data_IF_060406848029
#
_entry.id   IF_060406848029
#
_cell.length_a   1.000
_cell.length_b   1.000
_cell.length_c   1.000
_cell.angle_alpha   90.00
_cell.angle_beta   90.00
_cell.angle_gamma   90.00
#
_symmetry.space_group_name_H-M   'P 1'
#
loop_
_entity.id
_entity.type
_entity.pdbx_description
1 polymer ?
#
# COMPACT_ATOMS: atom_id res chain seq x y z
N UNK A 1 -19.75 6.14 9.32
CA UNK A 1 -20.12 4.43 8.99
C UNK A 1 -21.70 5.53 9.08
N UNK A 2 -22.93 4.64 8.69
CA UNK A 2 -24.15 5.04 9.29
C UNK A 2 -24.48 4.47 11.03
N UNK A 3 -24.36 5.48 12.06
CA UNK A 3 -25.09 5.10 13.15
C UNK A 3 -26.02 3.41 13.17
N UNK A 4 -25.65 2.54 13.74
CA UNK A 4 -26.09 1.24 13.91
C UNK A 4 -26.19 0.23 12.60
N UNK A 5 -25.25 0.08 11.69
CA UNK A 5 -25.20 -0.96 10.97
C UNK A 5 -24.39 -1.81 11.95
N UNK A 6 -25.22 -2.77 12.06
CA UNK A 6 -24.55 -4.16 12.63
C UNK A 6 -23.52 -5.12 11.39
N UNK A 7 -23.00 -4.54 10.04
CA UNK A 7 -22.45 -4.88 9.42
C UNK A 7 -20.85 -4.65 9.83
N UNK A 8 -20.26 -5.74 10.17
CA UNK A 8 -18.57 -5.75 10.92
C UNK A 8 -17.86 -5.12 9.74
N UNK A 9 -16.85 -4.37 9.86
CA UNK A 9 -15.47 -3.79 9.69
C UNK A 9 -15.16 -5.15 8.53
N UNK A 10 -14.38 -4.00 7.43
CA UNK A 10 -14.01 -5.16 6.33
C UNK A 10 -12.27 -5.70 6.60
N UNK A 11 -12.31 -4.94 7.70
CA UNK A 11 -10.54 -5.34 8.32
C UNK A 11 -10.57 -4.95 9.49
N UNK A 12 -9.50 -5.47 10.45
CA UNK A 12 -9.58 -5.16 11.80
C UNK A 12 -7.86 -4.53 11.67
N UNK A 13 -7.98 -3.75 13.21
CA UNK A 13 -6.42 -3.07 13.70
C UNK A 13 -5.52 -4.40 13.41
N UNK A 14 -5.93 -5.51 14.17
CA UNK A 14 -4.71 -6.77 13.99
C UNK A 14 -4.78 -6.96 12.90
N UNK A 15 -5.07 -7.08 11.94
CA UNK A 15 -5.25 -7.51 10.60
C UNK A 15 -4.01 -6.83 9.83
N UNK A 16 -4.56 -5.32 9.85
CA UNK A 16 -3.65 -4.48 9.26
C UNK A 16 -2.08 -4.50 9.99
N UNK A 17 -1.87 -4.42 10.95
CA UNK A 17 -0.86 -4.40 11.74
C UNK A 17 -0.03 -5.71 11.23
N UNK A 18 -0.96 -7.14 11.27
CA UNK A 18 -0.20 -8.38 10.56
C UNK A 18 0.32 -8.02 8.74
N UNK A 19 -0.68 -7.09 8.26
CA UNK A 19 -0.16 -6.89 6.83
C UNK A 19 0.62 -6.19 6.92
N UNK A 20 0.95 -5.44 7.67
CA UNK A 20 1.93 -4.38 7.67
C UNK A 20 3.59 -5.45 7.74
N UNK A 21 3.56 -6.20 8.93
CA UNK A 21 4.59 -7.16 9.41
C UNK A 21 5.11 -7.76 8.31
N UNK A 22 3.93 -8.74 7.97
CA UNK A 22 4.16 -9.81 6.48
C UNK A 22 4.20 -9.51 5.47
N UNK A 23 3.67 -8.74 4.77
CA UNK A 23 3.20 -8.36 3.37
C UNK A 23 4.42 -6.86 2.95
N UNK A 24 3.99 -5.85 4.27
CA UNK A 24 5.04 -4.55 3.87
C UNK A 24 6.79 -4.70 4.11
N UNK A 25 6.89 -5.60 5.59
CA UNK A 25 8.04 -5.11 5.74
C UNK A 25 9.05 -6.80 5.69
N UNK A 26 8.33 -7.79 5.72
CA UNK A 26 9.14 -9.00 6.21
C UNK A 26 9.34 -9.73 4.51
N UNK A 27 10.31 -9.62 3.66
CA UNK A 27 10.33 -9.86 2.07
C UNK A 27 10.50 -11.71 1.93
N UNK A 28 10.37 -12.07 2.99
CA UNK A 28 10.27 -13.85 3.34
C UNK A 28 8.98 -14.15 2.03
N UNK A 29 9.07 -15.27 1.50
CA UNK A 29 8.16 -15.68 0.46
C UNK A 29 7.63 -17.01 1.21
N UNK A 30 6.21 -17.13 1.13
CA UNK A 30 5.55 -17.90 1.67
C UNK A 30 6.05 -19.36 0.27
N UNK A 31 6.00 -20.60 0.75
CA UNK A 31 6.00 -21.63 -0.46
C UNK A 31 5.53 -21.28 -1.34
N UNK A 32 4.33 -21.00 -1.76
CA UNK A 32 3.33 -20.46 -3.11
C UNK A 32 3.00 -18.95 -3.48
N UNK A 33 4.29 -18.03 -2.98
CA UNK A 33 4.60 -17.05 -3.19
C UNK A 33 5.31 -16.87 -3.99
N UNK A 34 5.40 -16.17 -5.31
CA UNK A 34 6.01 -15.42 -6.26
C UNK A 34 6.86 -14.35 -6.38
N UNK A 35 5.63 -13.41 -5.05
CA UNK A 35 6.30 -12.22 -4.90
C UNK A 35 5.41 -11.97 -2.95
N UNK A 36 6.22 -10.91 -2.68
CA UNK A 36 5.09 -10.45 -1.62
C UNK A 36 5.66 -8.71 -1.88
N UNK A 37 4.55 -7.36 -1.77
CA UNK A 37 5.29 -6.24 -1.70
C UNK A 37 6.45 -6.09 -1.15
N UNK A 38 6.44 -6.70 0.11
CA UNK A 38 7.74 -6.53 1.02
C UNK A 38 8.72 -6.88 0.42
N UNK A 39 9.12 -8.23 -0.64
CA UNK A 39 9.81 -8.59 -1.07
C UNK A 39 10.32 -7.60 -2.15
N UNK A 40 9.61 -6.74 -2.40
CA UNK A 40 9.54 -5.66 -3.30
C UNK A 40 10.52 -4.06 -3.11
N UNK A 41 9.55 -3.92 -1.84
CA UNK A 41 9.91 -2.67 -0.85
C UNK A 41 11.27 -3.18 -0.67
N UNK A 42 11.75 -4.38 -0.34
CA UNK A 42 13.14 -4.86 0.42
C UNK A 42 14.24 -5.14 -0.49
N UNK A 43 14.19 -4.99 -2.05
CA UNK A 43 14.06 -5.26 -3.27
C UNK A 43 15.51 -4.75 -3.01
N UNK A 44 16.62 -5.54 -3.19
CA UNK A 44 18.66 -5.47 -2.86
C UNK A 44 18.76 -4.54 -4.23
N UNK A 45 19.84 -3.82 -3.82
CA UNK A 45 20.17 -2.39 -4.66
C UNK A 45 21.67 -3.11 -4.96
N UNK A 46 21.93 -2.36 -6.34
CA UNK A 46 23.26 -2.33 -6.74
C UNK A 46 24.23 -2.44 -5.64
N UNK A 47 24.85 -1.14 -5.45
CA UNK A 47 25.37 -0.74 -4.06
C UNK A 47 25.14 -1.04 -2.94
N UNK A 48 24.61 -2.06 -2.82
CA UNK A 48 23.72 -2.78 -1.50
C UNK A 48 23.14 -2.03 -0.78
N UNK A 49 22.49 -2.66 0.13
CA UNK A 49 21.02 -2.32 1.60
C UNK A 49 19.83 -2.95 -0.15
N UNK A 50 18.25 -1.97 0.57
CA UNK A 50 17.27 -2.29 -0.19
C UNK A 50 16.30 -1.27 -0.20
N UNK A 51 15.63 -0.92 -1.52
CA UNK A 51 15.25 0.02 -1.62
C UNK A 51 14.46 0.95 -0.94
N UNK A 52 14.31 0.58 0.21
CA UNK A 52 13.45 0.96 1.50
C UNK A 52 14.60 2.03 2.06
N UNK A 53 15.91 0.98 2.23
CA UNK A 53 16.73 1.88 3.04
C UNK A 53 17.68 2.79 2.31
N UNK A 54 17.50 2.71 0.78
CA UNK A 54 17.85 3.86 -0.28
C UNK A 54 16.96 4.90 -0.08
N UNK A 55 15.39 4.91 -0.06
CA UNK A 55 14.76 5.85 0.45
C UNK A 55 14.85 6.48 1.44
N UNK A 56 14.85 5.91 2.74
CA UNK A 56 15.37 6.31 3.68
C UNK A 56 16.92 7.59 3.72
N UNK A 57 17.42 7.04 3.22
CA UNK A 57 18.85 7.54 3.21
C UNK A 57 18.66 8.77 2.68
N UNK A 58 17.99 8.73 1.28
CA UNK A 58 17.79 9.95 0.37
C UNK A 58 16.93 10.86 0.94
N UNK A 59 15.43 10.53 1.60
CA UNK A 59 15.60 11.39 2.72
C UNK A 59 15.70 12.02 3.61
N UNK A 60 16.44 11.36 4.54
CA UNK A 60 17.68 12.31 5.33
C UNK A 60 18.38 12.86 5.03
N UNK A 61 19.33 12.89 3.95
CA UNK A 61 20.34 13.73 2.91
C UNK A 61 19.86 14.88 2.33
N UNK A 62 18.38 14.58 1.70
CA UNK A 62 17.48 15.68 0.42
C UNK A 62 16.39 15.64 0.79
N UNK A 63 15.82 15.69 2.10
CA UNK A 63 14.53 16.27 2.06
C UNK A 63 13.16 16.17 0.94
N UNK A 64 13.76 17.24 0.62
CA UNK A 64 12.40 17.79 -0.89
C UNK A 64 12.79 17.64 -1.89
N UNK A 65 13.49 16.19 -1.78
CA UNK A 65 14.00 15.29 -3.04
C UNK A 65 12.41 14.86 -3.55
N UNK A 66 12.56 14.83 -5.31
CA UNK A 66 11.85 13.87 -6.09
C UNK A 66 12.08 12.68 -6.14
N UNK A 67 13.03 12.31 -5.31
CA UNK A 67 13.47 10.72 -6.06
C UNK A 67 13.28 9.55 -5.29
N UNK A 68 12.71 10.18 -4.11
CA UNK A 68 12.01 8.71 -3.40
C UNK A 68 10.95 8.24 -3.93
N UNK A 69 11.63 6.97 -4.41
CA UNK A 69 10.50 6.50 -4.79
C UNK A 69 10.63 4.88 -4.75
N UNK A 70 9.66 4.16 -4.06
CA UNK A 70 9.59 2.52 -4.34
C UNK A 70 9.17 1.79 -5.78
N UNK A 71 10.14 1.21 -6.40
CA UNK A 71 9.20 0.61 -7.28
C UNK A 71 8.44 -0.33 -7.06
N UNK A 72 7.30 -1.48 -7.03
CA UNK A 72 6.77 -2.73 -6.73
C UNK A 72 6.80 -3.49 -8.07
N UNK A 73 6.13 -3.28 -8.91
CA UNK A 73 6.33 -4.02 -9.59
C UNK A 73 7.21 -3.53 -11.26
N UNK A 74 7.36 -4.73 -12.05
CA UNK A 74 8.05 -4.89 -12.86
C UNK A 74 7.63 -5.19 -14.05
N UNK A 75 8.48 -4.89 -15.61
CA UNK A 75 7.52 -5.33 -16.51
C UNK A 75 7.33 -7.27 -16.53
N UNK A 76 8.61 -8.07 -16.12
CA UNK A 76 8.77 -9.18 -15.94
C UNK A 76 7.64 -9.53 -15.39
N UNK A 77 6.88 -9.27 -14.69
CA UNK A 77 5.57 -9.60 -13.71
C UNK A 77 4.54 -10.20 -14.69
N UNK A 78 4.52 -9.36 -15.57
CA UNK A 78 3.45 -9.81 -16.74
C UNK A 78 3.77 -11.32 -17.33
N UNK A 79 5.00 -11.98 -16.63
CA UNK A 79 5.33 -13.33 -17.08
C UNK A 79 5.44 -14.67 -16.19
N UNK A 80 5.95 -13.78 -14.98
CA UNK A 80 6.49 -14.57 -13.34
C UNK A 80 5.44 -14.45 -12.14
N UNK A 81 4.65 -13.36 -12.32
CA UNK A 81 4.16 -13.63 -11.17
C UNK A 81 2.60 -14.69 -11.42
N UNK A 82 2.54 -15.22 -10.40
CA UNK A 82 1.45 -16.17 -10.24
C UNK A 82 0.72 -16.17 -8.73
N UNK A 83 -0.68 -15.77 -8.66
CA UNK A 83 -1.60 -16.24 -7.74
C UNK A 83 -1.65 -17.85 -7.05
N UNK A 84 -1.92 -17.87 -5.97
CA UNK A 84 -1.96 -19.41 -5.53
C UNK A 84 -3.08 -20.15 -5.95
N UNK A 85 -3.84 -19.59 -7.48
CA UNK A 85 -4.71 -20.34 -8.13
C UNK A 85 -3.92 -20.59 -9.34
N UNK A 86 -2.71 -20.42 -9.53
CA UNK A 86 -2.09 -20.80 -10.57
C UNK A 86 -2.15 -19.75 -11.54
N UNK A 87 -3.39 -18.81 -11.67
CA UNK A 87 -2.86 -17.46 -12.74
C UNK A 87 -2.21 -16.69 -12.50
N UNK A 88 -2.00 -15.83 -13.57
CA UNK A 88 -1.09 -14.60 -13.67
C UNK A 88 -1.75 -13.46 -12.31
N UNK A 89 -1.29 -13.02 -11.42
CA UNK A 89 -1.66 -11.99 -10.98
C UNK A 89 -0.29 -10.90 -10.76
N UNK A 90 0.33 -10.27 -11.10
CA UNK A 90 1.16 -9.56 -11.26
C UNK A 90 0.37 -8.41 -10.19
N UNK A 91 1.07 -7.70 -9.65
CA UNK A 91 1.09 -6.54 -8.64
C UNK A 91 0.08 -5.42 -8.77
N UNK A 92 -0.71 -5.75 -8.14
CA UNK A 92 -1.82 -4.70 -8.26
C UNK A 92 -1.40 -3.12 -7.47
N UNK A 93 -0.55 -2.68 -6.53
CA UNK A 93 0.15 -1.91 -6.19
C UNK A 93 1.13 -1.68 -6.97
N UNK A 94 1.86 -0.66 -7.46
CA UNK A 94 2.74 -0.39 -8.76
C UNK A 94 3.92 0.39 -7.82
N UNK A 95 3.55 1.65 -7.33
CA UNK A 95 4.84 2.20 -6.62
C UNK A 95 4.03 3.35 -5.75
N UNK A 96 4.70 3.80 -4.69
CA UNK A 96 4.78 4.50 -3.77
C UNK A 96 6.00 5.31 -3.41
N UNK A 97 5.47 6.90 -3.78
CA UNK A 97 6.24 8.09 -4.20
C UNK A 97 6.04 8.54 -2.88
N UNK A 98 7.71 9.17 -1.94
CA UNK A 98 7.23 9.62 -1.30
C UNK A 98 7.57 10.98 -1.33
N UNK A 99 6.94 12.10 -0.91
CA UNK A 99 7.28 13.15 -0.80
C UNK A 99 7.42 14.29 0.54
N UNK A 100 8.40 15.34 0.73
CA UNK A 100 8.77 15.92 1.57
C UNK A 100 7.85 17.14 1.75
N UNK A 101 6.99 17.82 2.48
CA UNK A 101 6.18 18.83 2.12
C UNK A 101 6.75 19.91 3.11
N UNK A 102 7.21 21.05 3.01
CA UNK A 102 7.07 21.88 4.37
C UNK A 102 5.33 22.48 4.54
N UNK A 103 5.28 22.15 5.63
CA UNK A 103 3.51 22.87 6.13
C UNK A 103 4.32 23.29 7.56
N UNK A 104 3.71 24.62 8.05
CA UNK A 104 3.47 25.32 9.32
C UNK A 104 4.55 24.87 9.68
N UNK A 105 5.92 25.42 9.13
CA UNK A 105 7.26 25.57 9.98
C UNK A 105 7.73 23.69 10.05
N UNK A 106 7.29 22.66 9.89
CA UNK A 106 7.38 21.33 9.40
C UNK A 106 7.34 21.02 8.20
N UNK A 107 8.41 19.88 8.55
CA UNK A 107 8.76 18.89 7.05
C UNK A 107 7.61 17.83 7.60
N UNK A 108 7.02 17.57 6.42
CA UNK A 108 5.74 16.40 6.63
C UNK A 108 5.99 15.53 5.50
N UNK A 109 6.14 14.33 5.52
CA UNK A 109 6.07 13.19 4.75
C UNK A 109 5.11 12.97 4.11
N UNK A 110 4.44 12.76 3.28
CA UNK A 110 3.49 12.24 2.44
C UNK A 110 3.90 10.92 1.21
N UNK A 111 2.85 10.02 1.29
CA UNK A 111 2.89 9.11 0.33
C UNK A 111 2.25 9.37 -1.05
N UNK A 112 2.18 9.05 -2.17
CA UNK A 112 1.64 8.90 -3.15
C UNK A 112 1.54 7.27 -3.78
N UNK A 113 0.02 6.67 -3.60
CA UNK A 113 0.30 5.09 -4.14
C UNK A 113 -0.30 4.85 -4.89
N UNK A 114 0.05 4.60 -5.97
CA UNK A 114 -0.61 3.98 -7.28
C UNK A 114 -0.79 3.11 -8.02
N UNK A 115 -2.52 1.78 -7.56
CA UNK A 115 -2.66 0.71 -8.05
C UNK A 115 -3.30 1.21 -9.45
N UNK A 116 -2.87 -0.18 -10.27
CA UNK A 116 -3.29 -0.65 -10.90
C UNK A 116 -5.30 -0.86 -11.24
N UNK A 117 -5.13 -2.11 -10.52
CA UNK A 117 -6.34 -1.94 -9.68
C UNK A 117 -6.46 -2.10 -8.65
N UNK A 118 -7.70 -2.44 -7.66
CA UNK A 118 -8.36 -2.07 -6.34
C UNK A 118 -9.37 -2.82 -6.10
N UNK A 119 -9.22 -3.88 -5.38
CA UNK A 119 -10.36 -4.31 -4.31
C UNK A 119 -11.20 -3.32 -3.14
N UNK A 120 -12.15 -2.63 -3.27
CA UNK A 120 -12.29 -1.49 -2.22
C UNK A 120 -13.08 -2.03 -1.57
N UNK A 121 -13.65 -3.25 -1.00
CA UNK A 121 -14.04 -3.84 0.08
C UNK A 121 -13.02 -4.70 1.22
N UNK A 122 -12.23 -5.21 0.31
CA UNK A 122 -11.38 -6.21 1.42
C UNK A 122 -10.10 -5.69 1.34
N UNK A 123 -9.50 -5.42 0.17
CA UNK A 123 -7.77 -4.84 -0.42
C UNK A 123 -8.02 -3.87 0.33
N UNK A 124 -8.75 -2.75 0.09
CA UNK A 124 -8.56 -0.97 -0.08
C UNK A 124 -8.27 -0.48 1.62
N UNK A 125 -8.94 -0.92 2.11
CA UNK A 125 -8.91 -0.85 3.76
C UNK A 125 -7.56 -1.23 4.70
N UNK A 126 -7.76 -2.64 4.24
CA UNK A 126 -6.28 -2.84 4.68
C UNK A 126 -4.60 -2.48 4.16
N UNK A 127 -4.97 -2.48 2.87
CA UNK A 127 -3.49 -1.88 1.91
C UNK A 127 -3.31 -0.23 2.61
N UNK A 128 -4.26 0.50 2.46
CA UNK A 128 -4.09 1.76 3.15
C UNK A 128 -3.47 2.06 4.59
N UNK A 129 -4.30 0.75 5.71
CA UNK A 129 -3.73 0.72 6.89
C UNK A 129 -1.95 0.63 6.76
N UNK A 130 -1.94 -0.55 6.00
CA UNK A 130 -0.53 -1.00 6.03
C UNK A 130 0.92 -0.15 5.70
N UNK A 131 -0.02 1.05 4.45
CA UNK A 131 0.64 1.77 3.72
C UNK A 131 1.09 3.13 4.77
N UNK A 132 -0.52 3.43 5.79
CA UNK A 132 -0.02 4.57 6.78
C UNK A 132 1.38 4.01 7.83
N UNK A 133 1.29 2.84 8.06
CA UNK A 133 2.13 1.88 8.99
C UNK A 133 3.43 2.37 8.38
N UNK A 134 3.62 2.06 7.40
CA UNK A 134 4.93 2.06 6.60
C UNK A 134 5.44 3.57 6.87
N UNK A 135 4.64 4.18 6.52
CA UNK A 135 5.09 5.47 5.81
C UNK A 135 5.55 6.40 7.55
N UNK A 136 4.68 6.07 8.40
CA UNK A 136 4.81 6.21 10.07
C UNK A 136 6.38 5.57 10.52
N UNK A 137 6.76 4.53 9.87
CA UNK A 137 7.73 3.71 10.11
C UNK A 137 9.02 4.89 9.44
N UNK A 138 9.06 5.06 8.44
CA UNK A 138 9.75 6.18 7.57
C UNK A 138 9.98 7.24 7.90
N UNK A 139 8.67 7.96 8.05
CA UNK A 139 8.74 9.68 9.21
C UNK A 139 9.51 9.28 10.49
N UNK A 140 9.55 8.26 11.53
CA UNK A 140 10.22 8.06 12.38
C UNK A 140 11.48 7.81 12.05
N UNK A 141 11.62 7.08 11.23
CA UNK A 141 13.58 6.89 10.89
C UNK A 141 13.93 8.15 10.32
N UNK A 142 13.34 9.08 9.72
CA UNK A 142 13.94 10.33 9.33
C UNK A 142 13.78 11.73 9.74
N UNK A 143 13.30 11.55 10.95
CA UNK A 143 12.42 12.84 11.81
C UNK A 143 11.83 13.52 11.38
N UNK A 144 10.81 13.44 10.19
CA UNK A 144 9.67 14.07 9.53
C UNK A 144 8.29 13.99 10.46
N UNK A 145 7.43 14.74 10.29
CA UNK A 145 6.26 14.66 10.21
C UNK A 145 5.26 13.87 9.74
N UNK A 146 4.63 12.97 10.49
CA UNK A 146 3.81 12.03 9.35
C UNK A 146 2.79 13.05 8.47
N UNK A 147 2.36 13.05 7.00
CA UNK A 147 1.51 13.53 6.70
C UNK A 147 0.40 13.08 6.34
N UNK A 148 -0.59 13.49 4.80
CA UNK A 148 -1.24 12.33 4.55
C UNK A 148 -0.85 11.46 2.77
N UNK A 149 -1.70 10.55 3.28
CA UNK A 149 -1.97 9.49 1.56
C UNK A 149 -2.42 10.39 0.39
N UNK A 150 -1.78 10.11 -0.38
CA UNK A 150 -2.60 10.38 -1.78
C UNK A 150 -2.92 9.30 -2.42
N UNK A 151 -3.67 8.70 -2.59
CA UNK A 151 -4.14 7.30 -3.68
C UNK A 151 -5.06 7.18 -4.39
N UNK A 152 -4.31 6.50 -5.54
CA UNK A 152 -4.62 6.51 -7.35
C UNK A 152 -5.37 4.95 -7.33
N UNK A 153 -6.60 4.70 -8.13
CA UNK A 153 -6.63 3.69 -9.04
C UNK A 153 -7.13 3.58 -9.96
N UNK A 154 -6.59 2.87 -11.24
CA UNK A 154 -7.29 3.17 -12.62
C UNK A 154 -8.43 1.86 -12.64
N UNK A 155 -8.49 0.99 -11.29
CA UNK A 155 -9.19 -0.09 -11.65
C UNK A 155 -10.07 -0.18 -10.31
N UNK A 156 -10.75 0.66 -10.19
CA UNK A 156 -11.48 0.16 -8.45
C UNK A 156 -12.29 -0.20 -8.69
N UNK A 157 -12.79 -1.36 -8.15
CA UNK A 157 -13.86 -2.33 -8.32
C UNK A 157 -14.27 -2.50 -6.89
N UNK A 158 -15.21 -3.59 -6.58
CA UNK A 158 -16.55 -3.74 -6.07
C UNK A 158 -16.85 -5.83 -6.76
N UNK A 159 -16.02 -6.71 -6.01
CA UNK A 159 -16.50 -7.96 -6.42
C UNK A 159 -18.08 -8.20 -6.71
N UNK A 160 -18.84 -9.25 -7.34
CA UNK A 160 -20.21 -9.44 -7.65
C UNK A 160 -20.63 -10.17 -6.81
N UNK A 161 -19.66 -11.03 -5.94
CA UNK A 161 -20.00 -11.60 -4.35
C UNK A 161 -20.31 -10.43 -3.43
N UNK A 162 -19.64 -8.93 -3.46
CA UNK A 162 -19.69 -8.10 -2.12
C UNK A 162 -20.17 -7.21 -2.85
N UNK A 163 -21.25 -7.20 -3.73
CA UNK A 163 -21.79 -5.75 -4.21
C UNK A 163 -23.14 -5.79 -2.93
N UNK A 164 -24.21 -6.38 -2.51
CA UNK A 164 -24.66 -6.53 -1.99
C UNK A 164 -24.23 -6.14 -0.49
N UNK A 165 -23.61 -6.74 0.42
CA UNK A 165 -23.00 -5.88 1.46
C UNK A 165 -22.71 -4.70 1.19
N UNK A 166 -22.10 -4.49 0.30
CA UNK A 166 -21.50 -3.21 -0.28
C UNK A 166 -22.58 -1.80 -0.17
N UNK A 167 -23.43 -2.54 -1.11
CA UNK A 167 -24.72 -1.13 -1.13
C UNK A 167 -25.57 -1.25 0.29
N UNK A 168 -25.59 -2.55 1.21
CA UNK A 168 -25.87 -2.51 2.27
C UNK A 168 -25.72 -1.65 3.06
N UNK A 169 -23.79 -1.08 3.32
CA UNK A 169 -23.25 -0.59 3.86
C UNK A 169 -22.83 0.82 4.13
N UNK A 170 -23.68 0.91 2.22
CA UNK A 170 -23.25 2.76 2.11
C UNK A 170 -24.71 3.23 1.83
N UNK A 171 -26.20 2.65 2.60
CA UNK A 171 -27.18 2.93 2.14
C UNK A 171 -27.59 3.56 1.46
N UNK A 172 -27.54 3.22 -0.16
CA UNK A 172 -27.56 4.10 -1.07
C UNK A 172 -28.67 3.17 -1.69
N UNK A 173 -30.07 3.35 -1.78
CA UNK A 173 -30.87 3.16 -2.24
C UNK A 173 -31.03 3.11 -3.61
N UNK A 174 -31.96 1.91 -4.21
CA UNK A 174 -31.75 1.64 -5.71
C UNK A 174 -32.87 2.65 -6.26
N UNK A 175 -32.58 3.42 -6.83
CA UNK A 175 -33.16 4.64 -7.96
C UNK A 175 -33.91 3.48 -8.74
N UNK A 176 -35.19 2.62 -8.36
CA UNK A 176 -35.71 2.37 -9.38
C UNK A 176 -35.96 2.90 -10.96
#
# INVERSE_FOLDING_TARGET
MPPNSGIPAPTTRQYIDDYFVNYLMNPELAENETYTYASRIQHKMPDGGTQLERIIQILKETPLTNQAVIEIATPEDLDVCYGKDGKLDPPCLRLLDFKVLPLNNHLVLTVSAYFRSWDLWAGFPTNLGGIELLKQFIASETNLKNGPIYAYSAGAHIYGYQEEIARLRTLRQIKV
#
